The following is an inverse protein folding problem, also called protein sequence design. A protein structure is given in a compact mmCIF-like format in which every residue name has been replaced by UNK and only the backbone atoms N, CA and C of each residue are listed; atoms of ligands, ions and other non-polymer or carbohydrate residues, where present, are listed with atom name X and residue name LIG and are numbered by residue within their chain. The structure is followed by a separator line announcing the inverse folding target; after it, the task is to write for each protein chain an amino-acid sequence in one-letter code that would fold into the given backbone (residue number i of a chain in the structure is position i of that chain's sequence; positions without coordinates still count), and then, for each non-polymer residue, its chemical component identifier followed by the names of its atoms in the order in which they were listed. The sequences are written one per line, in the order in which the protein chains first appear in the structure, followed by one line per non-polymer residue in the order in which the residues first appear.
data_IF_559337879499
#
_entry.id   IF_559337879499
#
_cell.length_a   1.000
_cell.length_b   1.000
_cell.length_c   1.000
_cell.angle_alpha   90.00
_cell.angle_beta   90.00
_cell.angle_gamma   90.00
#
_symmetry.space_group_name_H-M   'P 1'
#
loop_
_entity.id
_entity.type
_entity.pdbx_description
1 polymer ?
#
# COMPACT_ATOMS: atom_id res chain seq x y z
N UNK A 1 7.48 -10.96 -26.57
CA UNK A 1 5.83 -10.55 -26.14
C UNK A 1 5.86 -10.92 -24.25
N UNK A 2 6.63 -12.11 -23.91
CA UNK A 2 6.31 -12.83 -22.55
C UNK A 2 6.58 -11.81 -21.67
N UNK A 3 7.44 -11.16 -21.47
CA UNK A 3 7.77 -10.13 -20.29
C UNK A 3 6.60 -9.28 -20.33
N UNK A 4 6.57 -8.21 -21.92
CA UNK A 4 5.65 -7.52 -21.37
C UNK A 4 4.03 -7.91 -20.96
N UNK A 5 3.39 -8.86 -21.02
CA UNK A 5 2.85 -9.93 -20.74
C UNK A 5 2.32 -10.16 -19.38
N UNK A 6 3.79 -10.65 -18.47
CA UNK A 6 4.23 -10.61 -17.65
C UNK A 6 3.98 -9.63 -16.50
N UNK A 7 5.25 -8.18 -17.23
CA UNK A 7 4.32 -6.90 -16.50
C UNK A 7 3.14 -6.67 -16.17
N UNK A 8 2.31 -6.77 -17.25
CA UNK A 8 0.55 -6.19 -17.44
C UNK A 8 0.41 -7.30 -16.36
N UNK A 9 0.31 -8.39 -16.36
CA UNK A 9 -0.59 -9.03 -15.27
C UNK A 9 0.12 -9.23 -13.77
N UNK A 10 1.35 -8.70 -14.05
CA UNK A 10 1.84 -8.55 -12.32
C UNK A 10 1.29 -7.58 -11.88
N UNK A 11 1.19 -5.90 -12.52
CA UNK A 11 0.50 -5.00 -12.29
C UNK A 11 -1.10 -4.47 -12.20
N UNK A 12 -1.57 -5.72 -12.82
CA UNK A 12 -3.32 -6.03 -12.48
C UNK A 12 -3.04 -6.62 -11.16
N UNK A 13 -2.51 -7.80 -11.11
CA UNK A 13 -2.64 -8.33 -9.70
C UNK A 13 -1.97 -7.55 -8.22
N UNK A 14 -0.97 -6.77 -8.85
CA UNK A 14 -0.50 -5.87 -7.76
C UNK A 14 -2.07 -4.48 -7.35
N UNK A 15 -2.53 -4.22 -8.01
CA UNK A 15 -3.81 -3.42 -8.26
C UNK A 15 -4.65 -3.54 -7.26
N UNK A 16 -5.10 -4.97 -7.71
CA UNK A 16 -6.16 -5.48 -6.71
C UNK A 16 -5.60 -6.14 -5.92
N UNK A 17 -4.16 -6.71 -5.29
CA UNK A 17 -3.84 -6.30 -4.02
C UNK A 17 -4.36 -5.85 -3.41
N UNK A 18 -3.36 -4.05 -4.14
CA UNK A 18 -3.23 -3.21 -3.29
C UNK A 18 -5.06 -2.39 -2.99
N UNK A 19 -5.75 -3.02 -4.09
CA UNK A 19 -7.56 -2.44 -3.40
C UNK A 19 -7.93 -3.13 -2.49
N UNK A 20 -7.50 -4.76 -2.45
CA UNK A 20 -7.88 -5.51 -1.38
C UNK A 20 -7.64 -5.37 -0.10
N UNK A 21 -6.29 -4.72 -0.07
CA UNK A 21 -5.58 -4.42 1.11
C UNK A 21 -6.36 -3.02 1.61
N UNK A 22 -6.59 -2.27 1.06
CA UNK A 22 -7.13 -0.78 0.94
C UNK A 22 -9.05 -1.10 1.65
N UNK A 23 -9.25 -1.91 0.94
CA UNK A 23 -10.51 -2.03 1.61
C UNK A 23 -10.79 -2.84 2.88
N UNK A 24 -10.09 -3.90 3.31
CA UNK A 24 -10.22 -4.66 4.44
C UNK A 24 -9.25 -3.42 5.53
N UNK A 25 -8.61 -2.71 5.50
CA UNK A 25 -7.50 -2.02 6.42
C UNK A 25 -8.03 -0.95 6.70
N UNK A 26 -8.52 0.35 5.60
CA UNK A 26 -8.53 1.92 5.75
C UNK A 26 -9.31 2.46 6.74
N UNK A 27 -9.99 1.41 7.35
CA UNK A 27 -10.87 1.75 8.78
C UNK A 27 -9.85 1.55 9.90
N UNK A 28 -8.76 0.72 10.42
CA UNK A 28 -7.82 0.81 10.86
C UNK A 28 -6.50 1.14 11.09
N UNK A 29 -5.98 1.88 9.99
CA UNK A 29 -5.15 2.83 9.74
C UNK A 29 -5.70 4.49 9.22
N UNK A 30 -6.04 4.66 9.28
CA UNK A 30 -6.56 5.84 9.15
C UNK A 30 -7.95 6.48 10.04
N UNK A 31 -7.68 7.36 11.00
CA UNK A 31 -8.59 8.11 12.03
C UNK A 31 -9.69 8.51 11.44
N UNK A 32 -10.82 8.32 12.06
CA UNK A 32 -12.08 8.97 11.18
C UNK A 32 -11.95 10.26 10.42
N UNK A 33 -11.27 11.06 11.53
CA UNK A 33 -11.35 12.71 10.47
C UNK A 33 -10.38 13.06 9.06
N UNK A 34 -9.90 11.73 9.08
CA UNK A 34 -9.60 11.46 7.20
C UNK A 34 -10.52 10.91 6.44
N UNK A 35 -11.36 10.64 6.66
CA UNK A 35 -13.00 10.13 5.99
C UNK A 35 -12.52 10.73 4.41
N UNK A 36 -12.79 12.59 4.45
CA UNK A 36 -12.54 13.25 3.04
C UNK A 36 -11.67 12.86 2.58
N UNK A 37 -10.00 12.12 2.86
CA UNK A 37 -9.33 11.89 2.06
C UNK A 37 -8.55 10.49 1.81
N UNK A 38 -9.70 9.81 1.87
CA UNK A 38 -9.47 8.28 1.72
C UNK A 38 -9.14 8.13 -0.04
N UNK A 39 -10.22 8.85 -0.52
CA UNK A 39 -10.26 8.66 -1.92
C UNK A 39 -8.50 9.45 -2.57
N UNK A 40 -8.29 10.09 -1.92
CA UNK A 40 -7.26 10.60 -2.15
C UNK A 40 -5.78 9.85 -1.60
N UNK A 41 -5.55 9.39 -0.32
CA UNK A 41 -4.70 8.47 -0.14
C UNK A 41 -4.43 6.79 -0.94
N UNK A 42 -5.86 6.28 -1.45
CA UNK A 42 -5.94 5.39 -2.66
C UNK A 42 -5.45 5.67 -3.65
N UNK A 43 -5.71 7.00 -4.23
CA UNK A 43 -5.63 7.35 -5.60
C UNK A 43 -4.01 7.43 -5.29
N UNK A 44 -3.05 8.27 -4.72
CA UNK A 44 -1.70 8.39 -4.23
C UNK A 44 -1.25 6.97 -4.49
N UNK A 45 -1.43 5.72 -3.99
CA UNK A 45 -0.75 4.36 -3.98
C UNK A 45 -1.26 3.95 -5.29
N UNK A 46 -2.14 4.14 -5.84
CA UNK A 46 -1.89 3.80 -7.13
C UNK A 46 -1.30 4.71 -8.22
N UNK A 47 -1.03 5.72 -7.73
CA UNK A 47 -0.06 6.55 -8.51
C UNK A 47 1.68 6.00 -7.90
N UNK A 48 1.97 5.73 -7.03
CA UNK A 48 3.01 5.08 -6.88
C UNK A 48 3.47 4.17 -7.58
N UNK A 49 2.57 2.95 -7.52
CA UNK A 49 2.41 1.65 -8.20
C UNK A 49 2.84 1.54 -9.54
N UNK A 50 2.24 2.66 -10.20
CA UNK A 50 3.08 3.45 -11.75
C UNK A 50 4.26 3.74 -11.74
N UNK A 51 4.53 4.93 -11.13
CA UNK A 51 5.52 5.84 -11.33
C UNK A 51 6.93 5.41 -10.39
N UNK A 52 6.54 4.69 -9.73
CA UNK A 52 7.65 4.31 -8.64
C UNK A 52 9.05 3.25 -9.69
N UNK A 53 8.09 2.28 -10.63
CA UNK A 53 9.04 1.14 -11.15
C UNK A 53 9.63 1.78 -12.54
N UNK A 54 8.97 3.16 -12.93
CA UNK A 54 9.19 4.09 -14.00
C UNK A 54 10.55 4.58 -13.61
N UNK A 55 10.30 5.77 -12.41
CA UNK A 55 11.43 6.15 -11.69
C UNK A 55 12.57 5.20 -11.91
N UNK A 56 12.78 3.70 -10.93
CA UNK A 56 13.58 2.67 -11.10
C UNK A 56 14.21 2.87 -12.27
N UNK A 57 13.39 2.37 -13.13
CA UNK A 57 14.43 2.19 -14.48
C UNK A 57 15.40 3.67 -14.93
N UNK A 58 14.14 4.67 -14.73
CA UNK A 58 15.27 5.82 -15.30
C UNK A 58 16.53 5.57 -14.59
N UNK A 59 16.16 5.40 -12.77
CA UNK A 59 17.74 5.51 -12.72
C UNK A 59 18.87 4.75 -12.65
N UNK A 60 18.30 3.17 -12.65
CA UNK A 60 18.95 2.55 -13.58
C UNK A 60 19.92 2.42 -14.79
N UNK A 61 18.99 3.28 -15.71
CA UNK A 61 19.53 3.51 -17.00
C UNK A 61 20.52 4.15 -16.79
N UNK A 62 20.40 5.58 -15.82
CA UNK A 62 21.09 6.59 -15.33
C UNK A 62 23.06 6.26 -14.91
N UNK A 63 22.40 5.57 -13.99
CA UNK A 63 23.68 4.73 -13.00
C UNK A 63 25.06 3.78 -13.69
N UNK A 64 23.57 2.70 -14.02
CA UNK A 64 24.72 1.50 -14.57
C UNK A 64 24.86 0.95 -16.12
N UNK A 65 23.79 0.96 -16.74
CA UNK A 65 23.57 0.60 -18.25
C UNK A 65 22.86 1.59 -19.13
N UNK A 66 22.51 1.46 -20.09
CA UNK A 66 22.03 2.12 -21.10
C UNK A 66 21.03 1.22 -21.71
N UNK A 67 20.55 0.14 -20.68
CA UNK A 67 19.34 -0.22 -21.47
C UNK A 67 18.00 -0.20 -20.34
N UNK A 68 17.32 1.01 -20.64
CA UNK A 68 15.95 1.24 -20.09
C UNK A 68 14.91 -0.02 -20.52
N UNK A 69 14.99 -0.80 -21.16
CA UNK A 69 13.45 -1.41 -21.37
C UNK A 69 13.69 -2.86 -20.56
N UNK A 70 15.19 -3.20 -20.29
CA UNK A 70 15.28 -4.53 -19.68
C UNK A 70 15.06 -4.01 -17.79
N UNK A 71 15.99 -3.03 -17.64
CA UNK A 71 15.94 -2.13 -16.62
C UNK A 71 13.84 -2.25 -16.10
N UNK A 72 13.35 -1.36 -17.24
CA UNK A 72 11.73 -1.20 -17.12
C UNK A 72 10.85 -2.44 -16.41
N UNK A 73 11.20 -3.51 -17.57
CA UNK A 73 10.20 -4.60 -16.80
C UNK A 73 10.95 -5.47 -15.25
N UNK A 74 12.09 -5.38 -15.05
CA UNK A 74 13.15 -5.74 -14.05
C UNK A 74 12.46 -4.83 -12.72
N UNK A 75 12.18 -3.84 -13.28
CA UNK A 75 11.87 -3.09 -12.00
C UNK A 75 10.25 -2.93 -11.81
N UNK A 76 9.35 -2.84 -12.50
CA UNK A 76 7.78 -3.56 -12.64
C UNK A 76 8.18 -4.31 -12.10
N UNK A 77 8.79 -6.00 -11.79
CA UNK A 77 8.22 -6.70 -11.37
C UNK A 77 8.62 -6.86 -10.10
N UNK A 78 9.64 -6.22 -9.67
CA UNK A 78 10.33 -5.88 -8.25
C UNK A 78 9.22 -5.11 -7.34
N UNK A 79 9.11 -3.79 -7.79
CA UNK A 79 8.36 -3.20 -7.17
C UNK A 79 6.58 -3.66 -6.81
N UNK A 80 6.25 -4.31 -8.08
CA UNK A 80 5.05 -4.87 -7.66
C UNK A 80 4.93 -5.84 -6.48
N UNK A 81 5.87 -6.86 -6.64
CA UNK A 81 6.09 -7.85 -5.99
C UNK A 81 6.20 -7.32 -4.43
N UNK A 82 7.43 -6.00 -4.45
CA UNK A 82 7.37 -5.52 -3.14
C UNK A 82 6.43 -4.84 -2.42
N UNK A 83 5.62 -4.15 -3.23
CA UNK A 83 4.15 -3.33 -2.49
C UNK A 83 3.47 -4.72 -2.61
N UNK A 84 3.31 -5.99 -3.37
CA UNK A 84 2.30 -6.56 -2.97
C UNK A 84 2.57 -7.24 -1.75
N UNK A 85 4.04 -7.82 -1.28
CA UNK A 85 4.36 -8.27 0.29
C UNK A 85 4.16 -7.20 1.19
N UNK A 86 4.34 -5.47 0.82
CA UNK A 86 3.94 -4.67 1.66
C UNK A 86 2.81 -4.80 2.40
N UNK A 87 1.47 -4.86 1.91
CA UNK A 87 0.45 -4.57 1.24
C UNK A 87 -0.04 -5.77 2.27
N UNK A 88 0.30 -7.31 1.83
CA UNK A 88 0.23 -9.00 2.91
C UNK A 88 0.74 -8.37 4.32
N UNK A 89 1.08 -8.20 4.26
CA UNK A 89 2.42 -8.04 5.77
C UNK A 89 1.51 -7.14 6.65
N UNK A 90 0.96 -6.20 6.03
CA UNK A 90 0.33 -5.17 7.11
C UNK A 90 -0.99 -5.06 7.69
N UNK A 91 -1.98 -6.44 6.31
CA UNK A 91 -2.67 -7.12 6.51
C UNK A 91 -2.46 -8.13 7.59
N UNK A 92 -1.62 -9.18 7.50
CA UNK A 92 -1.40 -9.90 8.79
C UNK A 92 -1.11 -9.37 10.10
N UNK A 93 -0.19 -8.11 10.08
CA UNK A 93 0.03 -7.10 11.00
C UNK A 93 -1.10 -7.02 11.94
N UNK A 94 -2.60 -6.48 11.13
CA UNK A 94 -3.26 -5.65 11.84
C UNK A 94 -4.38 -7.00 12.37
N UNK A 95 -4.36 -8.22 11.63
CA UNK A 95 -5.50 -9.15 12.10
C UNK A 95 -4.35 -10.20 12.89
N UNK A 96 -3.32 -10.11 13.34
CA UNK A 96 -2.29 -11.28 14.22
C UNK A 96 -1.96 -10.93 15.70
N UNK A 97 -3.17 -9.57 15.65
CA UNK A 97 -3.15 -9.34 17.36
C UNK A 97 -2.56 -7.84 18.22
N UNK A 98 -2.36 -7.40 17.06
CA UNK A 98 -2.02 -5.92 17.70
C UNK A 98 -2.93 -5.16 18.10
N UNK A 99 -4.55 -6.09 17.89
CA UNK A 99 -5.83 -5.82 18.61
C UNK A 99 -5.53 -5.90 20.32
N UNK A 100 -3.70 -5.89 20.67
CA UNK A 100 -3.45 -5.72 22.05
C UNK A 100 -2.74 -4.70 22.19
N UNK A 101 -3.51 -3.83 22.64
CA UNK A 101 -3.10 -2.58 23.21
C UNK A 101 -3.58 -0.94 22.73
N UNK A 102 -4.75 -0.87 22.97
CA UNK A 102 -5.58 0.51 23.52
C UNK A 102 -6.27 0.40 24.92
N UNK A 103 -4.97 0.29 25.87
CA UNK A 103 -5.43 0.79 27.31
C UNK A 103 -6.33 2.06 27.16
N UNK A 104 -7.06 1.89 27.15
CA UNK A 104 -8.49 2.94 26.85
C UNK A 104 -9.47 2.54 27.30
N UNK A 105 -9.76 1.73 28.69
CA UNK A 105 -10.62 1.59 29.84
C UNK A 105 -10.83 3.07 29.93
N UNK A 106 -10.90 4.42 29.98
CA UNK A 106 -11.23 5.23 30.37
C UNK A 106 -12.42 5.69 29.85
N UNK A 107 -13.42 4.59 30.19
CA UNK A 107 -14.50 5.57 30.05
C UNK A 107 -14.94 6.82 30.71
N UNK A 108 -15.31 7.67 30.65
CA UNK A 108 -15.56 8.98 30.53
C UNK A 108 -16.26 8.70 31.98
N UNK A 109 -15.61 8.81 33.27
CA UNK A 109 -16.40 8.34 34.39
C UNK A 109 -17.30 9.84 34.22
N UNK A 110 -18.77 10.28 34.31
CA UNK A 110 -19.72 11.29 33.92
C UNK A 110 -20.02 11.08 35.49
N UNK A 111 -19.18 12.36 36.33
CA UNK A 111 -19.28 12.86 37.37
C UNK A 111 -20.03 14.00 37.52
N UNK A 112 -21.52 13.95 38.04
CA UNK A 112 -22.31 14.79 38.71
C UNK A 112 -23.92 14.18 38.13
N UNK A 113 -24.85 14.19 39.65
CA UNK A 113 -24.90 14.65 40.16
C UNK A 113 -26.05 14.01 41.25
N UNK A 114 -25.40 13.66 42.80
CA UNK A 114 -26.45 13.75 43.82
C UNK A 114 -27.28 14.84 44.17
N UNK A 115 -28.70 15.02 43.85
CA UNK A 115 -29.34 15.79 44.20
C UNK A 115 -30.53 14.93 44.87
#
# INVERSE_FOLDING_TARGET
MKKVLVSIVSTFICILVYFTFFSLVWDKLFPYYYEDYLTHFFVVGLILIITVPLFLAIFLYLKVSPNFKTHYYNSIKKTNIAATLICISIVLYQYSGMSYSDSGGGYYKIESSNV
#
